data_IF_442390947972
#
_entry.id   IF_442390947972
#
_cell.length_a   1.000
_cell.length_b   1.000
_cell.length_c   1.000
_cell.angle_alpha   90.00
_cell.angle_beta   90.00
_cell.angle_gamma   90.00
#
_symmetry.space_group_name_H-M   'P 1'
#
loop_
_entity.id
_entity.type
_entity.pdbx_description
1 polymer ?
#
# COMPACT_ATOMS: atom_id res chain seq x y z
N UNK A 1 25.36 -45.35 21.52
CA UNK A 1 24.27 -45.14 20.38
C UNK A 1 24.00 -46.04 19.80
N UNK A 2 22.67 -46.34 19.85
CA UNK A 2 22.36 -46.98 18.82
C UNK A 2 21.99 -46.70 17.54
N UNK A 3 22.07 -47.65 16.38
CA UNK A 3 22.19 -47.50 15.28
C UNK A 3 20.68 -47.09 14.93
N UNK A 4 19.85 -47.24 15.26
CA UNK A 4 18.28 -46.36 15.34
C UNK A 4 18.21 -44.85 15.82
N UNK A 5 19.33 -44.56 16.59
CA UNK A 5 19.44 -43.47 17.45
C UNK A 5 19.95 -42.34 16.10
N UNK A 6 21.19 -42.83 15.40
CA UNK A 6 22.04 -42.07 14.44
C UNK A 6 21.19 -41.89 13.33
N UNK A 7 20.87 -43.03 12.79
CA UNK A 7 19.43 -42.83 11.69
C UNK A 7 18.28 -41.37 11.88
N UNK A 8 17.80 -41.52 12.96
CA UNK A 8 16.67 -40.63 13.35
C UNK A 8 17.27 -39.27 13.28
N UNK A 9 19.04 -39.33 14.46
CA UNK A 9 19.26 -37.82 13.55
C UNK A 9 19.65 -37.43 12.38
N UNK A 10 20.09 -38.42 11.25
CA UNK A 10 20.61 -37.85 9.69
C UNK A 10 19.17 -37.84 9.17
N UNK A 11 17.99 -38.27 9.33
CA UNK A 11 16.86 -37.93 9.02
C UNK A 11 16.17 -36.89 9.56
N UNK A 12 16.58 -36.05 10.14
CA UNK A 12 15.94 -34.94 10.83
C UNK A 12 16.93 -33.75 10.51
N UNK A 13 18.31 -33.97 10.28
CA UNK A 13 19.01 -32.94 9.71
C UNK A 13 19.33 -33.07 8.23
N UNK A 14 18.59 -33.79 7.30
CA UNK A 14 18.28 -33.92 5.85
C UNK A 14 17.37 -33.57 5.67
N UNK A 15 15.82 -33.93 6.19
CA UNK A 15 14.75 -33.16 5.83
C UNK A 15 14.35 -32.52 6.32
N UNK A 16 14.51 -32.02 7.92
CA UNK A 16 14.15 -31.04 9.01
C UNK A 16 14.61 -30.00 8.20
N UNK A 17 15.64 -29.42 8.09
CA UNK A 17 16.42 -27.97 8.53
C UNK A 17 16.00 -27.74 6.70
N UNK A 18 16.22 -28.54 5.54
CA UNK A 18 16.07 -27.91 4.31
C UNK A 18 14.05 -27.59 3.97
N UNK A 19 13.40 -28.67 5.37
CA UNK A 19 12.08 -28.14 4.91
C UNK A 19 11.70 -26.94 5.90
N UNK A 20 12.46 -26.28 7.09
CA UNK A 20 12.11 -25.09 7.28
C UNK A 20 12.56 -24.14 6.43
N UNK A 21 13.57 -24.15 5.81
CA UNK A 21 14.61 -23.74 5.34
C UNK A 21 12.94 -23.21 3.94
N UNK A 22 12.85 -23.94 3.37
CA UNK A 22 11.98 -24.04 2.63
C UNK A 22 10.81 -23.52 2.85
N UNK A 23 9.94 -23.29 3.82
CA UNK A 23 8.82 -23.14 4.47
C UNK A 23 9.36 -21.36 4.83
N UNK A 24 10.62 -20.82 4.89
CA UNK A 24 10.86 -19.75 5.54
C UNK A 24 11.30 -18.75 3.88
N UNK A 25 11.52 -19.88 3.08
CA UNK A 25 11.46 -18.86 1.74
C UNK A 25 10.05 -18.75 1.05
N UNK A 26 9.56 -19.75 1.32
CA UNK A 26 7.78 -19.62 0.80
C UNK A 26 7.23 -18.36 1.13
N UNK A 27 7.36 -17.68 2.38
CA UNK A 27 6.47 -16.59 2.62
C UNK A 27 6.11 -15.88 1.51
N UNK A 28 5.08 -15.30 1.90
CA UNK A 28 4.71 -14.96 0.47
C UNK A 28 4.20 -13.38 0.43
N UNK A 29 5.41 -12.61 -0.33
CA UNK A 29 4.93 -11.23 -0.57
C UNK A 29 4.16 -10.70 -0.07
N UNK A 30 4.25 -9.08 0.25
CA UNK A 30 2.88 -8.36 0.64
C UNK A 30 3.07 -7.00 0.24
N UNK A 31 2.02 -6.72 -0.31
CA UNK A 31 1.80 -5.30 -0.34
C UNK A 31 0.77 -4.36 0.91
N UNK A 32 1.47 -3.34 1.21
CA UNK A 32 0.49 -2.61 2.13
C UNK A 32 0.42 -0.95 2.10
N UNK A 33 -0.94 -0.85 2.27
CA UNK A 33 -1.19 0.51 2.08
C UNK A 33 -1.09 1.17 3.48
N UNK A 34 -0.26 2.30 3.46
CA UNK A 34 -0.16 2.71 5.06
C UNK A 34 -0.86 4.29 4.54
N UNK A 35 -2.03 4.55 5.35
CA UNK A 35 -2.20 5.48 5.22
C UNK A 35 -1.98 6.90 6.04
N UNK A 36 -1.55 7.90 5.38
CA UNK A 36 -0.68 8.78 6.67
C UNK A 36 -1.68 9.84 6.69
N UNK A 37 -2.39 11.22 6.28
CA UNK A 37 -3.65 11.70 6.57
C UNK A 37 -4.47 11.97 5.72
N UNK A 38 -5.72 12.37 6.40
CA UNK A 38 -6.68 12.78 5.60
C UNK A 38 -7.29 13.95 6.33
N UNK A 39 -7.40 14.61 5.20
CA UNK A 39 -8.03 16.01 5.84
C UNK A 39 -9.27 16.74 5.10
N UNK A 40 -10.01 16.75 5.46
CA UNK A 40 -11.32 17.67 4.74
C UNK A 40 -10.96 18.76 5.15
N UNK A 41 -10.93 19.81 4.05
CA UNK A 41 -10.24 21.19 3.87
C UNK A 41 -11.28 21.99 4.61
N UNK A 42 -12.50 21.86 4.06
CA UNK A 42 -13.77 22.66 4.32
C UNK A 42 -13.17 22.40 6.32
N UNK A 43 -13.56 21.35 6.77
CA UNK A 43 -13.50 21.39 8.46
C UNK A 43 -12.37 21.74 9.00
N UNK A 44 -11.44 21.57 8.50
CA UNK A 44 -10.19 21.85 8.99
C UNK A 44 -9.31 23.18 8.53
N UNK A 45 -9.99 23.77 7.58
CA UNK A 45 -9.18 25.36 7.20
C UNK A 45 -10.10 26.42 7.86
N UNK A 46 -11.13 25.81 6.67
CA UNK A 46 -11.75 27.28 6.70
C UNK A 46 -13.09 27.74 7.70
N UNK A 47 -13.73 26.71 8.32
CA UNK A 47 -14.36 26.84 9.53
C UNK A 47 -13.66 27.47 10.74
N UNK A 48 -12.36 27.09 11.09
CA UNK A 48 -11.61 28.20 11.65
C UNK A 48 -11.42 29.71 11.82
N UNK A 49 -11.14 30.14 10.57
CA UNK A 49 -10.73 30.96 9.87
C UNK A 49 -12.28 31.89 9.59
N UNK A 50 -12.56 33.08 10.24
CA UNK A 50 -13.82 33.60 9.33
C UNK A 50 -13.74 34.96 8.25
N UNK A 51 -14.17 34.47 7.11
CA UNK A 51 -13.90 34.80 6.18
C UNK A 51 -12.42 34.57 5.32
N UNK A 52 -12.04 33.29 5.60
CA UNK A 52 -10.96 32.09 4.46
C UNK A 52 -11.98 31.80 3.93
N UNK A 53 -12.31 31.66 2.39
CA UNK A 53 -12.49 31.05 0.95
C UNK A 53 -11.35 30.30 0.56
N UNK A 54 -11.85 29.07 -0.12
CA UNK A 54 -10.67 28.09 -0.15
C UNK A 54 -11.26 28.00 -1.85
N UNK A 55 -10.61 28.05 -2.81
CA UNK A 55 -10.59 27.88 -3.92
C UNK A 55 -9.91 26.75 -4.70
N UNK A 56 -10.05 25.99 -5.87
CA UNK A 56 -9.19 25.01 -6.71
C UNK A 56 -9.59 25.33 -7.72
N UNK A 57 -8.82 25.86 -8.49
CA UNK A 57 -8.88 25.93 -10.50
C UNK A 57 -10.27 27.00 -10.44
N UNK A 58 -10.07 27.88 -9.29
CA UNK A 58 -11.66 28.76 -9.83
C UNK A 58 -12.34 28.41 -8.78
N UNK A 59 -12.80 27.08 -8.29
CA UNK A 59 -14.01 26.68 -7.88
C UNK A 59 -14.11 26.92 -5.90
N UNK A 60 -15.11 26.98 -5.97
CA UNK A 60 -14.84 27.07 -4.27
C UNK A 60 -15.03 25.77 -3.57
N UNK A 61 -14.21 25.45 -2.81
CA UNK A 61 -14.02 24.12 -2.00
C UNK A 61 -15.43 23.52 -1.18
N UNK A 62 -16.29 22.82 -1.20
CA UNK A 62 -17.45 22.73 -0.70
C UNK A 62 -16.85 21.53 0.99
N UNK A 63 -17.88 21.38 1.69
CA UNK A 63 -17.77 19.92 2.51
C UNK A 63 -17.18 18.80 2.67
N UNK A 64 -17.42 18.26 1.18
CA UNK A 64 -16.78 17.13 0.49
C UNK A 64 -15.33 17.15 0.39
N UNK A 65 -14.74 17.63 -0.21
CA UNK A 65 -13.15 18.07 -0.19
C UNK A 65 -12.44 17.61 0.90
N UNK A 66 -11.73 16.58 0.18
CA UNK A 66 -10.86 16.13 0.75
C UNK A 66 -9.47 15.23 0.47
N UNK A 67 -8.49 15.91 0.94
CA UNK A 67 -6.88 15.67 0.70
C UNK A 67 -6.29 14.30 1.42
N UNK A 68 -6.08 13.17 0.43
CA UNK A 68 -5.49 12.46 1.10
C UNK A 68 -4.19 12.04 1.08
N UNK A 69 -3.62 11.66 1.75
CA UNK A 69 -1.83 10.96 1.74
C UNK A 69 -1.91 9.72 1.95
N UNK A 70 -0.93 9.27 1.09
CA UNK A 70 -1.10 7.68 1.48
C UNK A 70 0.19 7.05 0.68
N UNK A 71 0.85 5.90 0.75
CA UNK A 71 1.53 5.21 0.46
C UNK A 71 1.40 3.36 0.27
N UNK A 72 2.10 2.80 -0.97
CA UNK A 72 1.76 1.72 -1.16
C UNK A 72 3.53 1.32 -0.72
N UNK A 73 3.24 0.51 -0.35
CA UNK A 73 4.94 -0.17 0.16
C UNK A 73 4.76 -1.88 -0.13
N UNK A 74 5.92 -2.04 -0.90
CA UNK A 74 5.89 -3.58 -1.84
C UNK A 74 7.34 -4.35 -0.56
N UNK A 75 6.81 -5.31 0.19
CA UNK A 75 8.06 -6.21 0.99
C UNK A 75 7.87 -7.62 0.76
N UNK A 76 9.15 -7.82 -0.25
CA UNK A 76 9.30 -9.06 -1.11
C UNK A 76 10.49 -10.03 -0.73
N UNK A 77 10.27 -11.30 -1.13
CA UNK A 77 11.96 -11.90 -1.11
C UNK A 77 12.49 -12.15 -2.69
N UNK A 78 11.32 -11.75 -3.37
CA UNK A 78 11.59 -11.66 -5.03
C UNK A 78 10.96 -10.57 -5.67
N UNK A 79 11.92 -10.14 -6.66
CA UNK A 79 10.92 -8.62 -7.44
C UNK A 79 9.97 -9.56 -8.10
N UNK A 80 8.88 -8.52 -8.62
CA UNK A 80 7.95 -8.71 -9.58
C UNK A 80 8.06 -8.17 -10.47
N UNK A 81 8.28 -8.97 -11.72
CA UNK A 81 8.11 -8.64 -13.27
C UNK A 81 6.62 -8.07 -13.80
N UNK A 82 7.11 -7.47 -14.79
CA UNK A 82 5.20 -7.04 -15.19
C UNK A 82 4.34 -8.25 -15.47
N UNK A 83 5.24 -9.37 -16.20
CA UNK A 83 4.65 -10.36 -16.78
C UNK A 83 3.88 -11.29 -15.55
N UNK A 84 4.36 -11.24 -14.40
CA UNK A 84 3.71 -11.46 -13.06
C UNK A 84 2.63 -10.53 -12.66
N UNK A 85 1.88 -9.14 -13.40
CA UNK A 85 1.27 -8.60 -12.79
C UNK A 85 0.37 -8.81 -14.15
N UNK A 86 -0.65 -9.25 -13.56
CA UNK A 86 -2.08 -9.43 -14.35
C UNK A 86 -3.52 -8.24 -14.53
N UNK A 87 -3.36 -7.90 -13.52
CA UNK A 87 -3.75 -6.78 -13.18
C UNK A 87 -3.41 -5.69 -12.38
N UNK A 88 -3.54 -4.30 -12.78
CA UNK A 88 -2.44 -2.90 -11.84
C UNK A 88 -2.85 -2.75 -10.79
N UNK A 89 -2.42 -2.76 -9.55
CA UNK A 89 -2.31 -2.42 -8.55
C UNK A 89 -3.31 -0.88 -8.45
N UNK A 90 -4.83 -1.16 -7.50
CA UNK A 90 -5.73 -0.31 -8.16
C UNK A 90 -5.92 0.17 -6.45
N UNK A 91 -6.70 1.58 -6.35
CA UNK A 91 -6.84 1.97 -5.13
C UNK A 91 -8.53 2.83 -5.68
N UNK A 92 -9.19 2.11 -5.22
CA UNK A 92 -11.01 2.72 -5.25
C UNK A 92 -11.06 3.53 -3.90
N UNK A 93 -12.33 4.70 -4.46
CA UNK A 93 -12.66 5.46 -3.49
C UNK A 93 -14.04 5.38 -3.49
N UNK A 94 -14.57 5.44 -2.43
CA UNK A 94 -15.96 5.15 -2.04
C UNK A 94 -17.01 5.47 -3.29
N UNK A 95 -17.90 4.93 -3.67
CA UNK A 95 -18.79 5.04 -4.41
C UNK A 95 -19.66 6.72 -4.91
N UNK A 96 -19.25 6.94 -5.88
CA UNK A 96 -19.24 8.59 -6.46
C UNK A 96 -18.37 9.72 -5.93
N UNK A 97 -17.50 9.04 -5.69
CA UNK A 97 -16.59 10.02 -5.01
C UNK A 97 -16.22 10.32 -7.04
N UNK A 98 -15.34 11.55 -6.33
CA UNK A 98 -14.75 12.44 -7.96
C UNK A 98 -13.71 12.53 -7.20
N UNK A 99 -12.33 12.16 -8.56
CA UNK A 99 -11.04 12.52 -8.48
C UNK A 99 -10.82 13.79 -9.06
N UNK A 100 -10.08 14.78 -8.55
CA UNK A 100 -9.95 16.29 -9.15
C UNK A 100 -8.37 16.22 -9.58
N UNK A 101 -7.55 15.35 -8.68
CA UNK A 101 -6.23 15.62 -8.89
C UNK A 101 -5.63 14.77 -8.11
N UNK A 102 -4.19 13.88 -8.66
CA UNK A 102 -3.50 12.99 -8.40
C UNK A 102 -1.85 13.28 -8.36
N UNK A 103 -1.14 13.38 -7.36
CA UNK A 103 0.14 13.40 -7.22
C UNK A 103 1.29 12.90 -6.84
N UNK A 104 1.91 12.04 -7.46
CA UNK A 104 3.30 10.91 -6.65
C UNK A 104 4.31 12.39 -5.93
N UNK A 105 4.29 12.27 -4.57
CA UNK A 105 4.82 12.92 -3.50
C UNK A 105 6.64 12.48 -3.70
N UNK A 106 6.66 11.62 -3.76
CA UNK A 106 8.00 10.44 -3.45
C UNK A 106 7.60 8.81 -4.02
N UNK A 107 8.67 8.79 -4.44
CA UNK A 107 8.86 6.71 -4.71
C UNK A 107 10.51 6.87 -4.79
N UNK A 108 10.39 5.40 -4.65
CA UNK A 108 12.02 4.72 -4.99
C UNK A 108 12.76 5.49 -6.17
N UNK A 109 13.38 5.07 -6.18
CA UNK A 109 14.54 6.16 -7.14
C UNK A 109 14.39 5.41 -9.03
N UNK A 110 14.46 3.90 -8.61
CA UNK A 110 14.62 3.21 -9.83
C UNK A 110 12.89 2.71 -10.46
N UNK A 111 11.84 3.14 -9.55
CA UNK A 111 10.73 2.65 -9.16
C UNK A 111 9.64 3.53 -10.75
N UNK A 112 9.66 2.99 -12.15
CA UNK A 112 8.91 3.11 -12.98
C UNK A 112 7.33 2.42 -12.63
N UNK A 113 6.70 3.61 -13.01
CA UNK A 113 5.32 3.09 -12.64
C UNK A 113 4.26 4.63 -13.40
N UNK A 114 3.54 3.95 -13.74
CA UNK A 114 2.45 5.11 -14.21
C UNK A 114 1.53 4.77 -13.73
N UNK A 115 0.67 5.95 -13.57
CA UNK A 115 -0.98 6.00 -13.00
C UNK A 115 -2.08 6.45 -13.81
N UNK A 116 -3.36 5.69 -13.76
CA UNK A 116 -4.21 6.30 -14.49
C UNK A 116 -5.25 6.20 -13.63
N UNK A 117 -5.94 7.43 -13.75
CA UNK A 117 -7.42 8.03 -13.00
C UNK A 117 -8.38 7.28 -13.74
N UNK A 118 -9.40 6.20 -13.14
CA UNK A 118 -10.39 5.74 -14.25
C UNK A 118 -11.55 5.90 -13.12
N UNK A 119 -12.57 7.15 -13.04
CA UNK A 119 -14.01 7.47 -12.25
C UNK A 119 -13.11 7.93 -11.29
N UNK A 120 -13.45 6.52 -9.95
CA UNK A 120 -13.59 6.82 -8.69
C UNK A 120 -11.88 6.03 -8.20
N UNK A 121 -11.49 5.69 -9.20
CA UNK A 121 -10.32 4.27 -9.03
C UNK A 121 -8.75 4.95 -9.99
N UNK A 122 -7.76 4.65 -9.02
CA UNK A 122 -6.39 4.91 -9.45
C UNK A 122 -5.95 3.73 -9.34
N UNK A 123 -5.10 3.69 -11.07
CA UNK A 123 -4.60 2.34 -11.70
C UNK A 123 -2.97 2.83 -11.60
N UNK A 124 -2.39 1.69 -10.79
CA UNK A 124 -0.64 2.26 -10.52
C UNK A 124 -0.24 0.52 -11.56
N UNK A 125 0.27 1.15 -12.54
CA UNK A 125 0.89 0.18 -13.64
C UNK A 125 2.48 0.01 -13.04
N UNK A 126 3.23 -1.09 -13.23
CA UNK A 126 4.77 -1.05 -12.83
C UNK A 126 5.15 -1.98 -13.40
N UNK A 127 6.76 -1.96 -14.00
CA UNK A 127 7.16 -2.36 -14.88
C UNK A 127 7.99 -3.49 -14.30
N UNK A 128 8.76 -3.20 -12.72
CA UNK A 128 9.53 -3.83 -11.88
C UNK A 128 9.05 -3.55 -10.81
N UNK A 129 8.72 -4.74 -9.38
CA UNK A 129 8.47 -3.70 -8.24
C UNK A 129 9.66 -4.94 -7.18
N UNK A 130 10.81 -4.17 -6.83
CA UNK A 130 11.66 -4.62 -6.16
C UNK A 130 10.91 -4.42 -4.56
N UNK A 131 12.08 -5.52 -3.99
CA UNK A 131 11.78 -5.63 -2.30
C UNK A 131 12.14 -3.96 -1.47
N UNK A 132 10.96 -3.16 -1.08
CA UNK A 132 11.54 -2.40 -0.44
C UNK A 132 11.24 -1.16 -0.93
N UNK A 133 10.54 -1.54 -2.42
CA UNK A 133 9.97 -0.50 -3.65
C UNK A 133 8.80 0.21 -2.59
N UNK A 134 8.60 1.33 -2.47
CA UNK A 134 7.30 2.34 -2.09
C UNK A 134 6.94 3.21 -3.35
N UNK A 135 5.87 4.13 -2.91
CA UNK A 135 5.48 5.38 -4.03
C UNK A 135 4.25 5.90 -2.78
N UNK A 136 4.89 7.03 -2.37
CA UNK A 136 4.08 8.06 -1.44
C UNK A 136 3.01 8.86 -2.28
N UNK A 137 2.14 9.25 -2.36
CA UNK A 137 1.18 10.00 -2.95
C UNK A 137 -0.24 10.58 -2.52
N UNK A 138 -0.40 11.53 -3.02
CA UNK A 138 -1.25 12.61 -2.88
C UNK A 138 -2.70 12.30 -3.62
N UNK A 139 -4.11 12.49 -2.71
CA UNK A 139 -5.50 12.80 -3.72
C UNK A 139 -6.05 13.41 -4.06
N UNK A 140 -6.71 14.50 -4.42
CA UNK A 140 -7.38 15.67 -4.40
C UNK A 140 -9.08 15.02 -4.66
N UNK A 141 -9.55 14.83 -3.58
CA UNK A 141 -10.63 13.94 -4.51
C UNK A 141 -12.80 14.96 -3.87
N UNK A 142 -13.04 14.72 -4.05
CA UNK A 142 -14.78 15.10 -3.35
C UNK A 142 -15.21 13.72 -3.10
N UNK A 143 -16.10 13.58 -1.99
CA UNK A 143 -15.93 12.26 -1.19
C UNK A 143 -17.76 12.99 0.13
N UNK A 144 -18.60 12.12 -0.46
CA UNK A 144 -20.02 12.58 0.20
C UNK A 144 -19.58 12.12 1.63
N UNK A 145 -19.46 10.92 1.67
CA UNK A 145 -19.82 9.95 2.77
C UNK A 145 -18.40 9.35 3.07
N UNK A 146 -17.06 10.02 2.92
CA UNK A 146 -16.32 9.69 3.66
C UNK A 146 -15.89 8.58 4.98
N UNK A 147 -15.92 7.01 4.89
CA UNK A 147 -16.08 6.46 5.87
C UNK A 147 -14.62 5.55 5.15
N UNK A 148 -13.75 5.83 6.09
CA UNK A 148 -12.00 5.28 5.65
C UNK A 148 -11.83 3.74 5.38
N UNK A 149 -12.71 3.26 6.11
CA UNK A 149 -12.87 1.30 5.74
C UNK A 149 -13.61 1.31 4.26
N UNK A 150 -13.61 2.58 3.38
CA UNK A 150 -14.48 2.32 2.01
C UNK A 150 -13.09 2.38 1.17
N UNK A 151 -11.94 2.93 1.40
CA UNK A 151 -10.77 2.65 0.51
C UNK A 151 -10.39 1.28 0.35
N UNK A 152 -10.40 0.76 -0.67
CA UNK A 152 -10.20 -0.31 -1.55
C UNK A 152 -8.79 -0.20 -2.25
N UNK A 153 -8.46 -1.38 -1.46
CA UNK A 153 -7.06 -1.61 -2.55
C UNK A 153 -6.95 -3.04 -3.11
N UNK A 154 -6.63 -3.76 -4.19
CA UNK A 154 -6.74 -4.67 -4.85
C UNK A 154 -5.69 -4.22 -5.78
N UNK A 155 -5.21 -5.99 -6.07
CA UNK A 155 -4.48 -6.51 -7.16
C UNK A 155 -4.55 -7.93 -7.45
N UNK A 156 -3.64 -8.12 -8.92
CA UNK A 156 -3.84 -9.44 -9.38
C UNK A 156 -2.44 -9.81 -9.72
N UNK A 157 -1.10 -9.93 -8.64
CA UNK A 157 -0.02 -10.21 -8.55
C UNK A 157 0.48 -11.72 -8.20
N UNK A 158 0.88 -12.07 -9.42
CA UNK A 158 1.27 -13.58 -8.95
C UNK A 158 2.38 -13.43 -7.35
N UNK A 159 2.03 -14.68 -6.62
CA UNK A 159 3.01 -14.78 -5.37
C UNK A 159 3.53 -13.59 -4.34
N UNK A 160 1.84 -12.65 -4.45
CA UNK A 160 2.04 -11.93 -3.74
C UNK A 160 0.66 -12.28 -2.89
N UNK A 161 0.91 -11.64 -1.58
CA UNK A 161 -0.60 -11.56 -0.83
C UNK A 161 -2.11 -10.96 -1.32
N UNK A 162 -3.10 -11.47 -1.88
CA UNK A 162 -3.98 -10.93 -2.31
C UNK A 162 -4.59 -10.11 -1.09
N UNK A 163 -4.83 -10.08 -0.43
CA UNK A 163 -4.98 -8.80 0.90
C UNK A 163 -4.21 -7.89 0.51
N UNK A 164 -4.38 -6.75 0.23
CA UNK A 164 -3.56 -5.34 1.20
C UNK A 164 -4.12 -5.06 2.33
N UNK A 165 -3.08 -5.26 3.08
CA UNK A 165 -3.23 -4.72 4.55
C UNK A 165 -3.45 -3.11 4.56
N UNK A 166 -4.17 -2.31 4.79
CA UNK A 166 -4.25 -0.87 5.47
C UNK A 166 -3.97 -0.53 6.54
N UNK A 167 -3.17 -0.04 6.86
CA UNK A 167 -2.24 0.55 8.38
C UNK A 167 -2.41 1.75 8.44
N UNK A 168 -2.82 1.98 9.61
CA UNK A 168 -3.02 3.66 9.79
C UNK A 168 -1.48 4.49 10.54
N UNK A 169 -1.07 5.99 9.89
CA UNK A 169 0.33 6.24 10.48
C UNK A 169 0.35 6.16 12.21
N UNK A 170 -0.51 6.52 12.81
CA UNK A 170 -0.98 6.15 14.24
C UNK A 170 -0.69 4.93 14.80
N UNK A 171 -0.68 3.91 13.63
CA UNK A 171 -0.87 2.37 14.22
C UNK A 171 1.03 2.58 14.13
N UNK A 172 1.35 2.90 12.82
CA UNK A 172 2.87 2.67 12.38
C UNK A 172 3.44 3.33 13.63
N UNK A 173 3.37 4.05 13.90
CA UNK A 173 4.33 4.80 15.27
C UNK A 173 4.56 3.93 16.67
N UNK A 174 3.32 3.12 16.52
CA UNK A 174 2.72 1.94 17.98
C UNK A 174 3.73 0.55 17.21
N UNK A 175 3.95 0.72 16.01
CA UNK A 175 4.57 -1.23 15.81
C UNK A 175 5.97 -1.05 15.71
N UNK A 176 6.24 -2.09 16.67
CA UNK A 176 7.53 -2.40 16.84
C UNK A 176 8.33 -2.33 15.30
N UNK A 177 9.54 -1.22 15.85
CA UNK A 177 10.29 -1.37 14.30
C UNK A 177 10.75 -2.27 13.58
N UNK A 178 10.74 -3.66 14.71
CA UNK A 178 11.45 -5.08 14.36
C UNK A 178 10.77 -5.43 13.19
N UNK A 179 9.63 -5.26 13.31
CA UNK A 179 8.72 -5.63 12.12
C UNK A 179 8.46 -5.32 10.42
N UNK A 180 9.79 -4.49 10.37
CA UNK A 180 10.29 -3.94 9.22
C UNK A 180 11.91 -3.73 9.33
N UNK A 181 12.24 -4.90 8.25
CA UNK A 181 13.98 -5.14 8.72
C UNK A 181 15.52 -4.00 8.83
N UNK A 182 15.37 -3.71 9.67
CA UNK A 182 17.05 -2.97 9.70
C UNK A 182 17.21 -2.16 8.05
N UNK A 183 16.95 -0.97 7.75
CA UNK A 183 17.45 -0.43 7.08
C UNK A 183 19.12 -0.28 7.71
#
# INVERSE_FOLDING_TARGET
MSTSEIIGIVLTVVFGIPSVIGLLQSLPSRLTLLMDERLNLYSNVSKNIQGLDITFKGNKINKDFYLIKASFFYQGRKDVLKEQINQPLSLELPEGSIIHDFNILSKEQNLDITVEVRGNQLLFDFDLLKNSDYIYFQIFAEIGDFIEDKLVARHRIANVNKKIKTIRYIDYEIMPKKLFGNC
#
